data_IF_264904121171
#
_entry.id   IF_264904121171
#
_cell.length_a   1.000
_cell.length_b   1.000
_cell.length_c   1.000
_cell.angle_alpha   90.00
_cell.angle_beta   90.00
_cell.angle_gamma   90.00
#
_symmetry.space_group_name_H-M   'P 1'
#
loop_
_entity.id
_entity.type
_entity.pdbx_description
1 polymer ?
#
# COMPACT_ATOMS: atom_id res chain seq x y z
N UNK A 1 -23.78 -24.26 -2.74
CA UNK A 1 -22.45 -23.47 -3.00
C UNK A 1 -21.36 -22.45 -2.24
N UNK A 2 -19.95 -22.63 -1.71
CA UNK A 2 -19.18 -21.96 -1.10
C UNK A 2 -18.42 -21.03 -1.46
N UNK A 3 -18.12 -20.06 -0.97
CA UNK A 3 -17.36 -18.63 -1.44
C UNK A 3 -16.28 -18.50 -0.53
N UNK A 4 -15.79 -17.68 -0.64
CA UNK A 4 -14.36 -17.28 0.13
C UNK A 4 -14.69 -15.70 -0.10
N UNK A 5 -15.23 -14.66 0.87
CA UNK A 5 -15.74 -13.74 0.92
C UNK A 5 -16.81 -13.45 -0.11
N UNK A 6 -16.73 -12.08 -0.61
CA UNK A 6 -18.29 -11.84 -1.24
C UNK A 6 -18.56 -12.54 -2.85
N UNK A 7 -16.88 -12.72 -3.33
CA UNK A 7 -17.15 -12.75 -4.58
C UNK A 7 -15.98 -13.91 -5.57
N UNK A 8 -15.80 -14.63 -4.54
CA UNK A 8 -14.50 -15.73 -4.45
C UNK A 8 -15.17 -17.52 -4.91
N UNK A 9 -15.55 -17.78 -5.64
CA UNK A 9 -16.27 -19.13 -5.89
C UNK A 9 -15.33 -20.27 -5.45
N UNK A 10 -15.10 -20.73 -4.54
CA UNK A 10 -14.62 -21.96 -4.13
C UNK A 10 -15.54 -23.40 -4.95
N UNK A 11 -14.06 -23.90 -5.96
CA UNK A 11 -14.68 -24.53 -7.15
C UNK A 11 -15.37 -26.32 -5.85
N UNK A 12 -15.92 -27.10 -6.54
CA UNK A 12 -16.29 -28.10 -5.63
C UNK A 12 -14.84 -29.36 -5.58
N UNK A 13 -15.01 -29.86 -4.56
CA UNK A 13 -13.54 -30.76 -4.26
C UNK A 13 -13.54 -31.66 -5.39
N UNK A 14 -14.27 -32.37 -5.94
CA UNK A 14 -14.14 -32.94 -7.37
C UNK A 14 -13.49 -32.53 -8.72
N UNK A 15 -13.14 -31.03 -8.70
CA UNK A 15 -12.50 -30.73 -10.08
C UNK A 15 -11.10 -30.03 -9.39
N UNK A 16 -10.34 -30.89 -9.56
CA UNK A 16 -8.84 -30.44 -9.36
C UNK A 16 -8.21 -29.37 -10.02
N UNK A 17 -8.44 -29.33 -11.22
CA UNK A 17 -8.08 -28.27 -12.02
C UNK A 17 -8.87 -26.80 -12.21
N UNK A 18 -9.75 -26.71 -11.53
CA UNK A 18 -10.45 -25.84 -10.85
C UNK A 18 -9.84 -25.17 -9.48
N UNK A 19 -9.78 -26.16 -8.92
CA UNK A 19 -8.39 -26.03 -8.31
C UNK A 19 -7.21 -25.28 -7.97
N UNK A 20 -6.64 -25.83 -9.50
CA UNK A 20 -5.18 -25.27 -9.67
C UNK A 20 -5.29 -23.44 -10.20
N UNK A 21 -6.12 -23.47 -10.65
CA UNK A 21 -6.61 -21.76 -11.54
C UNK A 21 -6.99 -21.19 -10.26
N UNK A 22 -7.78 -21.25 -9.20
CA UNK A 22 -7.54 -20.39 -8.21
C UNK A 22 -6.51 -20.25 -7.30
N UNK A 23 -6.14 -21.35 -7.00
CA UNK A 23 -4.63 -21.40 -6.39
C UNK A 23 -3.67 -20.57 -7.28
N UNK A 24 -3.64 -20.04 -8.71
CA UNK A 24 -2.44 -19.31 -9.56
C UNK A 24 -2.89 -18.13 -9.35
N UNK A 25 -4.52 -17.46 -9.61
CA UNK A 25 -5.14 -16.69 -9.25
C UNK A 25 -4.88 -15.76 -7.72
N UNK A 26 -5.16 -16.32 -7.11
CA UNK A 26 -4.82 -16.15 -5.90
C UNK A 26 -3.30 -15.49 -5.51
N UNK A 27 -2.20 -16.21 -6.33
CA UNK A 27 -0.79 -16.05 -5.96
C UNK A 27 -0.45 -14.94 -6.86
N UNK A 28 -1.27 -14.61 -7.79
CA UNK A 28 -0.96 -13.27 -8.53
C UNK A 28 -1.73 -12.14 -8.19
N UNK A 29 -2.99 -12.43 -7.57
CA UNK A 29 -3.53 -11.37 -6.91
C UNK A 29 -2.34 -11.03 -5.90
N UNK A 30 -1.99 -11.85 -4.56
CA UNK A 30 -1.38 -11.21 -3.66
C UNK A 30 -0.04 -10.77 -4.29
N UNK A 31 0.81 -10.90 -5.21
CA UNK A 31 1.67 -10.43 -5.92
C UNK A 31 1.64 -9.02 -6.09
N UNK A 32 0.67 -8.62 -7.18
CA UNK A 32 0.23 -7.58 -7.55
C UNK A 32 -0.56 -6.66 -6.02
N UNK A 33 -1.02 -6.86 -5.40
CA UNK A 33 -1.23 -6.55 -4.07
C UNK A 33 -0.39 -5.59 -3.21
N UNK A 34 0.87 -7.01 -3.26
CA UNK A 34 2.47 -6.52 -2.21
C UNK A 34 3.08 -5.78 -3.70
N UNK A 35 2.69 -5.49 -4.85
CA UNK A 35 3.48 -4.47 -5.45
C UNK A 35 3.14 -3.41 -5.55
N UNK A 36 1.63 -3.04 -5.10
CA UNK A 36 0.74 -1.90 -5.23
C UNK A 36 0.85 -1.02 -4.00
N UNK A 37 1.11 -2.10 -2.92
CA UNK A 37 1.42 -1.78 -1.67
C UNK A 37 3.24 -0.95 -1.42
N UNK A 38 3.66 -1.71 -1.98
CA UNK A 38 5.02 -1.03 -2.03
C UNK A 38 5.40 0.17 -3.08
N UNK A 39 4.88 0.46 -3.93
CA UNK A 39 4.56 1.34 -5.03
C UNK A 39 4.11 2.44 -4.16
N UNK A 40 2.88 2.30 -3.40
CA UNK A 40 2.22 3.22 -2.33
C UNK A 40 3.08 4.05 -1.21
N UNK A 41 3.91 2.58 -0.68
CA UNK A 41 4.84 3.46 0.14
C UNK A 41 6.11 4.08 -0.20
N UNK A 42 6.29 3.78 -0.76
CA UNK A 42 7.60 5.10 -1.71
C UNK A 42 7.09 6.43 -2.26
N UNK A 43 5.68 6.11 -2.78
CA UNK A 43 4.99 7.19 -3.22
C UNK A 43 5.10 8.27 -2.03
N UNK A 44 3.92 7.36 -1.14
CA UNK A 44 3.90 8.38 0.08
C UNK A 44 5.29 9.09 0.85
N UNK A 45 6.07 8.29 1.01
CA UNK A 45 7.75 8.96 1.48
C UNK A 45 8.46 9.93 0.57
N UNK A 46 7.67 9.76 -0.71
CA UNK A 46 8.51 10.60 -1.62
C UNK A 46 7.82 12.52 -1.62
N UNK A 47 6.38 11.94 -1.58
CA UNK A 47 5.49 12.83 -1.07
C UNK A 47 5.69 13.84 -0.18
N UNK A 48 5.92 13.01 1.87
CA UNK A 48 6.26 13.03 2.04
C UNK A 48 7.75 14.40 2.34
N UNK A 49 8.87 13.57 1.82
CA UNK A 49 9.92 14.49 1.56
C UNK A 49 9.89 15.94 0.62
N UNK A 50 9.13 15.63 -0.66
CA UNK A 50 8.91 17.01 -1.06
C UNK A 50 8.52 18.07 -0.72
N UNK A 51 7.06 17.76 0.13
CA UNK A 51 6.44 18.56 1.11
C UNK A 51 7.66 19.07 2.14
N UNK A 52 8.48 18.46 2.75
CA UNK A 52 9.31 19.17 3.64
C UNK A 52 10.24 19.93 2.91
N UNK A 53 10.68 19.68 2.04
CA UNK A 53 11.67 20.54 0.93
C UNK A 53 11.02 22.02 0.61
N UNK A 54 9.64 21.81 0.06
CA UNK A 54 8.97 22.86 0.27
C UNK A 54 8.59 23.89 0.89
N UNK A 55 8.54 23.42 2.62
CA UNK A 55 8.40 23.97 3.87
C UNK A 55 10.08 24.25 3.97
N UNK A 56 11.00 23.49 3.86
CA UNK A 56 12.04 24.47 4.16
C UNK A 56 12.65 25.73 3.11
N UNK A 57 12.27 25.36 2.20
CA UNK A 57 12.31 26.68 1.30
C UNK A 57 12.07 28.11 1.55
N UNK A 58 10.78 27.66 2.53
CA UNK A 58 10.07 29.28 3.03
C UNK A 58 10.43 29.77 4.15
N UNK A 59 10.37 31.21 4.03
CA UNK A 59 11.16 31.88 5.59
C UNK A 59 10.59 30.92 6.67
N UNK A 60 11.06 31.28 7.87
CA UNK A 60 10.66 30.37 9.06
C UNK A 60 9.81 31.32 9.62
N UNK A 61 9.10 29.95 10.06
CA UNK A 61 8.04 30.24 10.76
C UNK A 61 7.80 29.42 12.11
N UNK A 62 6.92 29.39 12.90
CA UNK A 62 6.66 28.63 13.86
C UNK A 62 5.22 27.22 13.83
N UNK A 63 4.81 27.94 12.73
CA UNK A 63 3.59 26.95 11.94
C UNK A 63 4.16 25.64 10.99
N UNK A 64 5.65 26.49 10.14
CA UNK A 64 6.23 25.65 9.41
C UNK A 64 7.11 24.85 10.28
N UNK A 65 7.88 25.09 11.30
CA UNK A 65 8.33 23.99 11.86
C UNK A 65 7.52 23.14 12.74
N UNK A 66 6.07 23.37 12.79
CA UNK A 66 5.48 22.14 13.48
C UNK A 66 5.14 21.42 12.03
N UNK A 67 4.61 21.69 11.19
CA UNK A 67 4.62 21.03 10.38
C UNK A 67 5.33 20.15 9.70
N UNK A 68 6.53 20.11 9.72
CA UNK A 68 8.16 20.09 9.84
C UNK A 68 8.04 18.47 10.21
N UNK A 69 8.22 18.88 11.84
CA UNK A 69 8.10 17.86 12.59
C UNK A 69 7.34 16.70 12.23
N UNK A 70 5.90 17.28 12.17
CA UNK A 70 4.58 16.38 11.69
C UNK A 70 5.51 15.23 10.58
N UNK A 71 5.83 15.93 9.35
CA UNK A 71 5.74 15.43 8.24
C UNK A 71 7.16 14.32 8.63
N UNK A 72 8.32 14.53 9.20
CA UNK A 72 9.33 14.02 9.79
C UNK A 72 9.05 12.61 10.89
N UNK A 73 7.79 12.71 11.79
CA UNK A 73 7.23 11.82 12.18
C UNK A 73 6.59 10.50 11.53
N UNK A 74 5.30 11.16 10.53
CA UNK A 74 5.06 10.72 9.70
C UNK A 74 5.93 9.66 8.80
N UNK A 75 7.02 10.31 8.05
CA UNK A 75 7.92 9.43 7.64
C UNK A 75 8.80 8.64 8.21
N UNK A 76 9.34 8.65 9.18
CA UNK A 76 9.40 7.73 10.31
C UNK A 76 8.67 6.13 10.64
N UNK A 77 7.27 6.78 10.38
CA UNK A 77 6.21 5.51 10.56
C UNK A 77 6.25 4.45 9.13
N UNK A 78 6.85 5.02 7.88
CA UNK A 78 6.72 4.65 6.92
C UNK A 78 7.81 4.03 6.26
N UNK A 79 8.93 4.55 7.43
CA UNK A 79 10.34 3.95 6.80
C UNK A 79 10.89 2.41 7.56
#
# INVERSE_FOLDING_TARGET
MYFLGPTIQIPPKSKPKEWAKLYDALIEFRQEFAKKHEIGKVKLRHELEKAISELEQRGYNKEREKLIKEYEERLRRHT
#
